data_IF_231969156045
#
_entry.id   IF_231969156045
#
_cell.length_a   1.000
_cell.length_b   1.000
_cell.length_c   1.000
_cell.angle_alpha   90.00
_cell.angle_beta   90.00
_cell.angle_gamma   90.00
#
_symmetry.space_group_name_H-M   'P 1'
#
loop_
_entity.id
_entity.type
_entity.pdbx_description
1 polymer ?
#
# COMPACT_ATOMS: atom_id res chain seq x y z
N UNK A 1 45.74 6.96 -10.75
CA UNK A 1 44.63 6.54 -9.44
C UNK A 1 43.05 6.52 -10.62
N UNK A 2 42.75 5.66 -10.82
CA UNK A 2 41.47 5.79 -11.74
C UNK A 2 40.24 5.79 -11.48
N UNK A 3 40.14 7.01 -11.90
CA UNK A 3 39.25 7.91 -11.89
C UNK A 3 37.60 6.98 -12.59
N UNK A 4 37.53 5.42 -13.03
CA UNK A 4 36.96 4.83 -13.37
C UNK A 4 36.57 3.99 -11.99
N UNK A 5 36.82 3.87 -10.69
CA UNK A 5 36.87 3.29 -9.34
C UNK A 5 35.88 4.19 -8.45
N UNK A 6 35.98 5.74 -8.89
CA UNK A 6 35.12 6.76 -8.23
C UNK A 6 33.50 6.83 -9.17
N UNK A 7 33.54 6.47 -9.97
CA UNK A 7 32.34 6.16 -11.08
C UNK A 7 31.29 5.30 -10.47
N UNK A 8 32.19 3.98 -10.48
CA UNK A 8 31.28 2.06 -9.89
C UNK A 8 30.93 2.45 -8.51
N UNK A 9 31.68 3.32 -7.79
CA UNK A 9 31.70 3.59 -5.89
C UNK A 9 30.22 4.38 -5.84
N UNK A 10 30.53 5.67 -6.52
CA UNK A 10 29.09 6.81 -7.13
C UNK A 10 28.03 5.78 -7.49
N UNK A 11 27.84 5.20 -8.25
CA UNK A 11 26.93 4.44 -8.95
C UNK A 11 25.79 3.37 -7.86
N UNK A 12 26.81 2.56 -7.44
CA UNK A 12 26.43 1.48 -6.44
C UNK A 12 25.98 2.76 -4.79
N UNK A 13 26.24 3.60 -4.20
CA UNK A 13 26.11 4.36 -3.38
C UNK A 13 24.77 4.81 -4.08
N UNK A 14 24.72 6.18 -5.26
CA UNK A 14 22.74 5.82 -5.94
C UNK A 14 22.13 5.01 -5.96
N UNK A 15 22.45 3.92 -6.04
CA UNK A 15 21.85 2.86 -6.64
C UNK A 15 20.98 2.44 -4.91
N UNK A 16 22.16 2.07 -3.78
CA UNK A 16 21.14 1.72 -2.44
C UNK A 16 20.28 2.84 -2.15
N UNK A 17 20.64 4.09 -2.48
CA UNK A 17 19.46 5.68 -1.95
C UNK A 17 18.32 4.72 -2.39
N UNK A 18 18.25 4.67 -4.14
CA UNK A 18 17.17 4.37 -4.50
C UNK A 18 16.13 3.19 -4.07
N UNK A 19 16.70 2.19 -3.78
CA UNK A 19 15.90 1.19 -3.08
C UNK A 19 15.72 1.25 -1.99
N UNK A 20 15.81 2.17 -0.99
CA UNK A 20 14.99 2.34 0.49
C UNK A 20 14.07 3.54 0.10
N UNK A 21 14.14 4.15 -1.03
CA UNK A 21 12.78 4.51 -2.26
C UNK A 21 11.86 4.16 -2.09
N UNK A 22 11.83 2.48 -2.49
CA UNK A 22 10.48 2.26 -2.86
C UNK A 22 9.11 2.21 -2.07
N UNK A 23 8.25 2.13 -2.48
CA UNK A 23 7.19 2.71 -1.35
C UNK A 23 6.10 1.31 -1.31
N UNK A 24 5.24 1.74 -0.37
CA UNK A 24 4.29 0.47 0.12
C UNK A 24 3.08 0.70 -0.96
N UNK A 25 2.81 -0.36 -1.54
CA UNK A 25 1.33 -0.10 -2.45
C UNK A 25 0.36 -0.92 -1.51
N UNK A 26 -0.85 -0.53 -1.42
CA UNK A 26 -1.80 -1.04 -0.78
C UNK A 26 -2.51 -1.61 -2.50
N UNK A 27 -2.60 -3.06 -2.38
CA UNK A 27 -3.36 -3.83 -3.37
C UNK A 27 -4.98 -3.82 -2.95
N UNK A 28 -5.91 -3.31 -3.14
CA UNK A 28 -7.27 -3.73 -2.79
C UNK A 28 -7.78 -5.04 -3.20
N UNK A 29 -8.07 -6.35 -2.56
CA UNK A 29 -9.05 -6.97 -3.11
C UNK A 29 -10.10 -6.47 -3.40
N UNK A 30 -10.71 -6.92 -5.01
CA UNK A 30 -12.19 -7.02 -5.42
C UNK A 30 -13.11 -7.74 -4.62
N UNK A 31 -12.67 -8.62 -4.14
CA UNK A 31 -13.38 -10.01 -3.33
C UNK A 31 -14.30 -9.71 -2.09
N UNK A 32 -14.25 -8.14 -1.70
CA UNK A 32 -15.00 -7.86 -0.72
C UNK A 32 -17.04 -7.72 -1.03
N UNK A 33 -17.22 -8.51 -1.45
CA UNK A 33 -18.90 -7.90 -1.49
C UNK A 33 -19.32 -8.04 0.47
N UNK A 34 -19.38 -7.05 0.52
CA UNK A 34 -20.18 -6.38 1.63
C UNK A 34 -21.38 -5.73 0.91
N UNK A 35 -22.40 -6.00 1.17
CA UNK A 35 -24.05 -5.86 0.84
C UNK A 35 -24.02 -4.40 0.92
N UNK A 36 -24.65 -3.49 -0.27
CA UNK A 36 -25.36 -2.60 -0.32
C UNK A 36 -24.97 -1.31 0.17
N UNK A 37 -24.31 -0.05 -0.70
CA UNK A 37 -24.45 1.36 -0.80
C UNK A 37 -24.52 1.36 -2.43
N UNK A 38 -25.74 2.67 -2.56
CA UNK A 38 -25.26 3.03 -4.21
C UNK A 38 -24.11 3.47 -4.82
N UNK A 39 -23.33 3.26 -5.76
CA UNK A 39 -22.46 3.48 -7.26
C UNK A 39 -22.65 4.90 -6.84
N UNK A 40 -20.75 5.05 -6.75
CA UNK A 40 -20.56 6.45 -7.48
C UNK A 40 -19.04 6.27 -7.64
N UNK A 41 -18.69 6.18 -9.33
CA UNK A 41 -17.79 5.77 -9.90
C UNK A 41 -16.62 5.61 -9.21
N UNK A 42 -16.04 4.26 -9.67
CA UNK A 42 -14.67 3.60 -9.79
C UNK A 42 -13.29 4.26 -10.06
N UNK A 43 -13.15 5.48 -10.51
CA UNK A 43 -11.68 5.77 -10.91
C UNK A 43 -10.85 6.80 -9.92
N UNK A 44 -10.97 6.75 -8.91
CA UNK A 44 -9.97 8.19 -7.85
C UNK A 44 -9.35 7.10 -6.80
N UNK A 45 -9.32 6.13 -6.95
CA UNK A 45 -7.97 5.97 -5.45
C UNK A 45 -6.65 5.33 -6.22
N UNK A 46 -6.41 5.39 -7.38
CA UNK A 46 -5.01 5.27 -8.02
C UNK A 46 -4.17 6.36 -8.07
N UNK A 47 -3.79 7.10 -6.76
CA UNK A 47 -2.84 8.02 -6.80
C UNK A 47 -1.68 8.21 -5.99
N UNK A 48 -0.56 7.50 -5.79
CA UNK A 48 0.47 8.03 -5.38
C UNK A 48 1.52 6.85 -4.57
N UNK A 49 1.41 5.79 -5.24
CA UNK A 49 2.63 4.80 -4.56
C UNK A 49 3.86 4.22 -5.15
N UNK A 50 4.13 4.99 -6.72
CA UNK A 50 5.05 4.41 -7.45
C UNK A 50 6.10 5.27 -7.76
N UNK A 51 6.28 6.83 -7.85
CA UNK A 51 7.11 7.33 -8.53
C UNK A 51 7.58 8.70 -7.88
N UNK A 52 7.60 9.42 -6.68
CA UNK A 52 7.88 10.40 -6.35
C UNK A 52 7.71 10.01 -4.74
N UNK A 53 9.02 9.93 -4.59
CA UNK A 53 9.90 10.54 -2.92
C UNK A 53 10.57 11.77 -3.78
N UNK A 54 10.07 12.87 -3.70
CA UNK A 54 10.86 13.90 -4.07
C UNK A 54 9.35 14.72 -2.78
N UNK A 55 10.42 14.83 -2.08
CA UNK A 55 9.79 15.42 -0.42
C UNK A 55 8.57 15.65 0.01
N UNK A 56 7.65 14.77 0.23
CA UNK A 56 6.01 14.44 0.58
C UNK A 56 6.39 15.06 2.05
N UNK A 57 7.35 16.03 3.03
CA UNK A 57 7.48 16.33 3.98
C UNK A 57 6.02 17.00 4.32
N UNK A 58 5.68 17.97 3.16
CA UNK A 58 5.07 19.27 3.08
C UNK A 58 3.58 18.52 3.69
N UNK A 59 2.88 17.36 2.51
CA UNK A 59 1.72 16.76 2.64
C UNK A 59 1.35 16.91 3.76
N UNK A 60 1.66 16.49 4.43
CA UNK A 60 0.95 16.30 5.98
C UNK A 60 1.15 17.48 7.07
N UNK A 61 2.05 18.02 6.73
CA UNK A 61 2.33 19.63 7.12
C UNK A 61 1.45 20.70 6.75
N UNK A 62 1.01 20.78 5.60
CA UNK A 62 -0.10 21.62 5.19
C UNK A 62 -1.09 22.13 6.06
N UNK A 63 -1.33 22.89 6.40
CA UNK A 63 -1.82 23.90 6.94
C UNK A 63 -3.62 23.82 6.49
N UNK A 64 -4.56 22.75 6.69
CA UNK A 64 -6.43 22.75 6.20
C UNK A 64 -6.79 24.42 5.86
N UNK A 65 -7.06 23.85 4.22
CA UNK A 65 -8.09 25.15 4.39
C UNK A 65 -9.42 25.05 5.31
N UNK A 66 -9.55 26.87 5.38
CA UNK A 66 -10.20 27.26 6.87
C UNK A 66 -11.93 26.61 7.00
N UNK A 67 -11.96 26.34 5.77
CA UNK A 67 -13.29 25.29 5.43
C UNK A 67 -13.13 24.21 6.12
N UNK A 68 -11.89 23.22 5.33
CA UNK A 68 -12.01 21.95 5.80
C UNK A 68 -11.92 21.88 7.16
N UNK A 69 -11.21 22.48 8.01
CA UNK A 69 -10.93 22.74 9.22
C UNK A 69 -12.15 23.22 10.26
N UNK A 70 -12.98 24.00 9.53
CA UNK A 70 -14.51 24.24 10.37
C UNK A 70 -15.39 23.14 10.11
N UNK A 71 -15.06 22.25 8.90
CA UNK A 71 -16.03 21.22 8.32
C UNK A 71 -15.45 20.05 9.49
N UNK A 72 -14.62 19.47 9.93
CA UNK A 72 -13.68 18.73 10.77
C UNK A 72 -14.18 19.42 12.06
N UNK A 73 -13.81 20.22 12.58
CA UNK A 73 -14.37 20.85 14.23
C UNK A 73 -15.60 21.20 14.14
N UNK A 74 -16.64 20.72 13.41
CA UNK A 74 -18.16 20.70 13.45
C UNK A 74 -18.67 19.12 13.48
N UNK A 75 -17.94 18.19 12.65
CA UNK A 75 -17.50 16.70 12.97
C UNK A 75 -17.26 16.14 14.19
N UNK A 76 -16.62 16.51 14.42
CA UNK A 76 -15.83 16.11 15.77
C UNK A 76 -16.12 16.31 16.82
N UNK A 77 -16.82 17.24 17.17
CA UNK A 77 -17.84 18.02 18.16
C UNK A 77 -19.51 17.24 18.34
N UNK A 78 -19.83 16.90 17.02
CA UNK A 78 -21.30 16.23 16.62
C UNK A 78 -20.92 14.66 17.41
N UNK A 79 -19.41 14.06 16.99
CA UNK A 79 -19.02 13.08 17.40
C UNK A 79 -18.69 12.97 18.44
N UNK A 80 -18.27 13.56 19.45
CA UNK A 80 -17.80 13.68 21.02
C UNK A 80 -19.06 13.75 21.46
N UNK A 81 -20.31 14.73 21.48
CA UNK A 81 -21.55 14.92 21.85
C UNK A 81 -22.63 14.03 21.57
N UNK A 82 -22.45 12.84 20.62
CA UNK A 82 -23.56 11.95 19.97
C UNK A 82 -23.58 11.11 21.13
N UNK A 83 -25.15 10.59 21.38
CA UNK A 83 -24.78 9.03 22.11
C UNK A 83 -24.56 8.48 21.43
N UNK A 84 -24.24 6.84 21.83
CA UNK A 84 -23.31 5.78 21.17
C UNK A 84 -24.36 5.36 20.33
N UNK A 85 -25.56 5.14 20.28
CA UNK A 85 -26.70 4.87 19.30
C UNK A 85 -26.14 5.86 17.87
N UNK A 86 -25.92 6.56 17.80
CA UNK A 86 -25.50 8.04 16.76
C UNK A 86 -24.11 7.78 16.57
N UNK A 87 -23.30 7.65 17.38
CA UNK A 87 -21.64 7.78 17.24
C UNK A 87 -21.00 7.13 16.07
N UNK A 88 -21.80 5.63 15.43
CA UNK A 88 -21.24 5.07 14.51
C UNK A 88 -21.31 6.03 13.36
N UNK A 89 -22.59 6.47 13.10
CA UNK A 89 -23.11 7.60 12.19
C UNK A 89 -22.42 8.54 11.35
N UNK A 90 -22.22 9.36 12.63
CA UNK A 90 -21.03 10.66 12.90
C UNK A 90 -19.57 10.10 12.99
N UNK A 91 -19.66 8.94 13.33
CA UNK A 91 -18.10 8.89 13.16
C UNK A 91 -17.49 7.93 11.74
N UNK A 92 -18.41 7.54 11.21
CA UNK A 92 -18.32 7.40 9.88
C UNK A 92 -18.00 8.32 8.65
N UNK A 93 -18.93 9.66 9.00
CA UNK A 93 -18.54 10.77 8.35
C UNK A 93 -17.24 11.76 8.74
N UNK A 94 -16.89 11.43 10.16
CA UNK A 94 -16.02 12.17 10.29
C UNK A 94 -14.98 11.63 10.17
N UNK A 95 -14.65 10.13 9.78
CA UNK A 95 -13.49 9.08 9.07
C UNK A 95 -13.53 9.30 7.25
N UNK A 96 -14.54 9.80 6.42
CA UNK A 96 -14.71 10.00 5.23
C UNK A 96 -14.12 11.49 5.33
N UNK A 97 -14.17 12.04 6.16
CA UNK A 97 -13.74 13.79 5.92
C UNK A 97 -11.80 13.54 6.35
N UNK A 98 -11.76 13.33 7.21
CA UNK A 98 -10.21 13.13 7.97
C UNK A 98 -9.86 11.99 6.58
N UNK A 99 -10.13 11.39 5.91
CA UNK A 99 -9.66 10.60 4.68
C UNK A 99 -9.25 11.41 3.41
N UNK A 100 -10.16 12.36 3.34
CA UNK A 100 -10.39 13.22 1.85
C UNK A 100 -9.18 14.61 2.40
N UNK A 101 -8.66 14.74 3.33
CA UNK A 101 -8.15 15.47 3.44
C UNK A 101 -6.37 14.49 4.10
N UNK A 102 -6.56 13.42 3.87
CA UNK A 102 -5.11 12.88 3.85
C UNK A 102 -4.63 12.91 5.58
N UNK A 103 -5.50 12.84 6.83
CA UNK A 103 -5.31 13.25 8.06
C UNK A 103 -5.68 11.32 8.48
N UNK A 104 -4.48 10.55 7.40
CA UNK A 104 -5.01 9.01 8.03
C UNK A 104 -5.40 8.23 9.24
N UNK A 105 -4.40 9.11 9.96
CA UNK A 105 -4.33 8.18 11.63
C UNK A 105 -5.37 8.70 12.42
N UNK A 106 -6.14 9.82 12.17
CA UNK A 106 -7.21 10.73 12.43
C UNK A 106 -7.94 9.30 12.19
N UNK A 107 -8.48 9.65 11.20
CA UNK A 107 -9.42 8.78 10.33
C UNK A 107 -9.55 7.22 11.35
N UNK A 108 -8.31 6.37 11.40
CA UNK A 108 -8.03 5.20 11.89
C UNK A 108 -8.33 5.15 13.91
N UNK A 109 -7.85 6.13 14.03
CA UNK A 109 -8.18 6.89 15.86
C UNK A 109 -9.55 6.76 15.76
N UNK A 110 -10.51 7.22 15.04
CA UNK A 110 -11.95 7.43 15.64
C UNK A 110 -12.82 5.80 15.06
N UNK A 111 -12.41 5.06 13.98
CA UNK A 111 -12.71 3.83 13.56
C UNK A 111 -12.07 3.20 15.25
N UNK A 112 -11.17 3.22 15.75
CA UNK A 112 -10.34 2.25 16.80
C UNK A 112 -11.73 2.75 18.23
N UNK A 113 -11.96 3.95 18.25
CA UNK A 113 -13.01 4.37 18.98
C UNK A 113 -14.51 3.55 19.03
N UNK A 114 -15.03 3.23 17.45
CA UNK A 114 -16.36 2.53 17.44
C UNK A 114 -15.87 1.28 17.91
N UNK A 115 -14.53 0.35 17.31
CA UNK A 115 -14.74 -0.77 17.86
C UNK A 115 -14.96 -0.44 19.41
N UNK A 116 -15.28 -0.09 20.31
CA UNK A 116 -15.27 -0.15 21.98
C UNK A 116 -17.35 -0.02 22.09
N UNK A 117 -17.51 0.46 21.04
CA UNK A 117 -18.90 0.66 20.99
C UNK A 117 -19.79 -0.78 20.36
N UNK A 118 -18.76 -1.29 19.37
CA UNK A 118 -19.05 -2.26 18.82
C UNK A 118 -18.39 -3.27 17.86
N UNK A 119 -17.59 -4.06 18.67
CA UNK A 119 -16.51 -4.95 18.25
C UNK A 119 -17.01 -6.61 17.33
N UNK A 120 -17.33 -5.81 16.17
CA UNK A 120 -17.85 -6.76 15.60
C UNK A 120 -16.47 -7.17 14.62
N UNK A 121 -16.37 -8.07 14.02
CA UNK A 121 -15.38 -8.67 12.88
C UNK A 121 -15.04 -7.44 11.85
N UNK A 122 -15.99 -6.61 11.91
CA UNK A 122 -16.26 -5.80 10.21
C UNK A 122 -15.38 -5.05 10.59
N UNK A 123 -15.59 -4.23 12.09
CA UNK A 123 -15.49 -3.27 12.78
C UNK A 123 -13.71 -3.07 12.93
N UNK A 124 -13.61 -4.38 13.42
CA UNK A 124 -12.17 -4.59 13.75
C UNK A 124 -11.28 -4.69 12.61
N UNK A 125 -11.74 -5.53 11.73
CA UNK A 125 -11.00 -5.20 10.43
C UNK A 125 -11.06 -3.91 9.75
N UNK A 126 -11.92 -3.19 9.90
CA UNK A 126 -11.84 -1.84 8.95
C UNK A 126 -11.02 -1.06 9.61
N UNK A 127 -10.83 -1.88 11.35
CA UNK A 127 -10.15 -0.55 11.88
C UNK A 127 -8.59 -0.94 11.52
N UNK A 128 -7.98 -1.94 11.32
CA UNK A 128 -6.89 -2.43 10.41
C UNK A 128 -6.73 -1.89 9.29
N UNK A 129 -7.42 -2.11 8.40
CA UNK A 129 -7.12 -1.67 7.13
C UNK A 129 -7.30 0.07 6.87
N UNK A 130 -7.64 1.08 7.91
CA UNK A 130 -7.49 2.54 8.03
C UNK A 130 -6.00 2.81 8.84
N UNK A 131 -5.66 1.74 9.98
CA UNK A 131 -3.91 1.90 10.11
C UNK A 131 -3.45 1.13 9.28
N UNK A 132 -3.61 0.59 8.79
CA UNK A 132 -2.48 0.13 7.54
C UNK A 132 -2.75 1.33 6.28
N UNK A 133 -3.53 1.58 6.16
CA UNK A 133 -3.62 2.84 4.75
C UNK A 133 -2.66 4.12 5.59
N UNK A 134 -2.97 4.25 7.03
CA UNK A 134 -2.51 5.41 7.61
C UNK A 134 -0.49 5.06 7.91
N UNK A 135 -0.40 4.00 8.00
CA UNK A 135 0.94 3.45 7.97
C UNK A 135 1.56 3.72 6.18
N UNK A 136 0.87 3.15 5.44
CA UNK A 136 1.23 3.13 3.85
C UNK A 136 1.54 5.33 4.11
N UNK A 137 1.24 6.01 4.40
CA UNK A 137 1.27 7.19 4.50
C UNK A 137 2.57 7.95 5.35
N UNK A 138 2.90 7.33 6.97
CA UNK A 138 3.90 7.58 7.41
C UNK A 138 5.00 7.92 7.21
N UNK A 139 5.34 9.03 6.89
CA UNK A 139 7.16 9.46 6.74
C UNK A 139 7.82 9.48 7.98
N UNK A 140 7.34 9.86 9.01
CA UNK A 140 8.04 9.79 10.84
C UNK A 140 8.52 8.56 11.26
N UNK A 141 9.48 7.78 11.12
CA UNK A 141 9.46 6.60 11.91
C UNK A 141 8.91 6.25 13.25
N UNK A 142 8.63 7.35 13.93
CA UNK A 142 8.01 6.79 15.05
C UNK A 142 6.57 6.17 14.89
N UNK A 143 6.04 7.10 14.18
CA UNK A 143 4.93 6.76 13.38
C UNK A 143 4.42 5.51 12.88
N UNK A 144 5.63 5.44 11.94
CA UNK A 144 5.48 4.38 11.21
C UNK A 144 5.30 3.37 11.90
N UNK A 145 6.01 3.46 13.34
CA UNK A 145 6.36 2.03 14.58
C UNK A 145 4.99 2.11 14.81
N UNK A 146 4.57 3.20 15.28
CA UNK A 146 2.96 2.80 16.28
C UNK A 146 1.96 2.27 15.23
N UNK A 147 1.76 3.14 13.98
CA UNK A 147 1.01 2.51 12.91
C UNK A 147 0.88 1.36 12.78
N UNK A 148 2.21 0.45 12.80
CA UNK A 148 2.50 -0.77 12.40
C UNK A 148 1.91 -1.34 13.62
N UNK A 149 2.29 -0.99 14.44
CA UNK A 149 2.43 -2.19 15.68
C UNK A 149 0.36 -1.97 15.71
N UNK A 150 -0.34 -0.75 15.73
CA UNK A 150 -1.48 -0.48 15.50
C UNK A 150 -2.27 -1.75 14.28
N UNK A 151 -1.95 -1.81 13.21
CA UNK A 151 -2.56 -2.27 12.44
C UNK A 151 -2.05 -3.97 12.68
N UNK A 152 -1.09 -4.17 12.97
CA UNK A 152 -1.10 -5.56 13.16
C UNK A 152 -1.86 -6.31 14.78
N UNK A 153 -2.14 -5.24 15.78
CA UNK A 153 -3.01 -5.31 16.78
C UNK A 153 -4.70 -5.81 16.18
N UNK A 154 -4.75 -4.79 15.71
CA UNK A 154 -6.70 -4.89 14.84
C UNK A 154 -6.64 -6.19 13.72
N UNK A 155 -5.86 -6.56 13.07
CA UNK A 155 -5.39 -7.67 11.95
C UNK A 155 -5.72 -8.74 12.83
N UNK A 156 -4.77 -8.86 14.01
CA UNK A 156 -5.10 -10.15 14.79
C UNK A 156 -6.07 -10.05 15.43
N UNK A 157 -6.10 -9.03 15.99
CA UNK A 157 -7.83 -9.25 16.44
C UNK A 157 -9.01 -10.12 15.36
N UNK A 158 -8.82 -9.43 14.19
CA UNK A 158 -9.73 -10.25 13.30
C UNK A 158 -9.37 -11.09 13.18
N UNK A 159 -8.20 -11.83 12.79
CA UNK A 159 -7.60 -13.11 12.18
C UNK A 159 -8.00 -14.29 13.70
N UNK A 160 -8.44 -13.93 14.73
CA UNK A 160 -8.41 -14.58 15.80
C UNK A 160 -10.19 -15.32 15.43
N UNK A 161 -10.77 -14.06 14.81
CA UNK A 161 -12.32 -14.50 14.74
C UNK A 161 -12.52 -14.99 13.35
N UNK A 162 -11.77 -14.88 12.61
CA UNK A 162 -11.79 -15.20 11.32
C UNK A 162 -10.40 -15.60 10.33
N UNK A 163 -9.56 -16.83 10.52
CA UNK A 163 -8.45 -16.95 10.22
C UNK A 163 -8.43 -16.94 8.59
N UNK A 164 -9.46 -16.88 8.12
CA UNK A 164 -9.18 -17.11 6.41
C UNK A 164 -9.85 -15.60 5.75
N UNK A 165 -9.29 -14.47 6.72
CA UNK A 165 -8.88 -13.24 6.33
C UNK A 165 -7.75 -13.18 5.56
N UNK A 166 -7.21 -13.78 4.56
CA UNK A 166 -5.85 -13.72 3.84
C UNK A 166 -5.52 -12.31 3.43
N UNK A 167 -6.34 -10.79 2.65
CA UNK A 167 -5.89 -9.83 2.55
C UNK A 167 -5.14 -9.35 4.11
N UNK A 168 -5.52 -9.14 5.41
CA UNK A 168 -6.03 -9.07 6.27
C UNK A 168 -4.40 -9.25 6.81
N UNK A 169 -4.12 -10.84 6.73
CA UNK A 169 -2.73 -11.24 7.13
C UNK A 169 -1.93 -10.84 5.87
N UNK A 170 -1.98 -10.72 4.91
CA UNK A 170 -1.19 -10.39 3.80
C UNK A 170 -1.05 -8.60 4.20
N UNK A 171 -1.66 -8.05 4.27
CA UNK A 171 -1.56 -6.57 4.54
C UNK A 171 -0.55 -6.20 5.94
N UNK A 172 -1.09 -7.33 7.03
CA UNK A 172 -0.52 -7.26 8.49
C UNK A 172 1.39 -7.61 8.06
N UNK A 173 1.53 -8.64 7.28
CA UNK A 173 2.97 -9.09 6.58
C UNK A 173 3.99 -8.05 6.48
N UNK A 174 3.10 -7.02 6.06
CA UNK A 174 3.75 -5.81 4.99
C UNK A 174 4.23 -4.64 6.40
N UNK A 175 3.81 -4.78 7.56
CA UNK A 175 4.15 -3.92 8.33
C UNK A 175 5.44 -4.82 9.07
N UNK A 176 5.69 -5.42 8.75
CA UNK A 176 7.06 -6.38 9.61
C UNK A 176 8.37 -6.25 8.34
N UNK A 177 7.86 -6.07 7.10
CA UNK A 177 9.11 -5.63 5.79
C UNK A 177 10.15 -4.28 6.19
N UNK A 178 9.72 -3.49 6.58
CA UNK A 178 10.31 -2.43 7.17
C UNK A 178 11.00 -2.52 8.77
N UNK A 179 10.99 -3.44 9.54
CA UNK A 179 10.98 -3.60 11.11
C UNK A 179 12.38 -4.37 10.64
N UNK A 180 13.09 -4.57 12.10
CA UNK A 180 14.05 -5.55 12.62
C UNK A 180 13.49 -7.27 12.32
N UNK A 181 12.43 -7.17 12.11
CA UNK A 181 11.75 -8.94 11.53
C UNK A 181 11.05 -8.83 10.15
N UNK A 182 11.65 -8.57 9.50
CA UNK A 182 11.20 -8.94 8.24
C UNK A 182 11.18 -10.51 7.65
N UNK A 183 11.37 -11.32 8.44
CA UNK A 183 11.66 -12.34 7.97
C UNK A 183 9.58 -13.36 8.90
N UNK A 184 9.17 -12.35 9.47
CA UNK A 184 8.34 -12.70 10.22
C UNK A 184 6.96 -12.44 9.16
N UNK A 185 7.21 -11.09 8.56
CA UNK A 185 6.36 -10.92 6.89
C UNK A 185 6.07 -11.84 6.12
N UNK A 186 7.65 -12.16 5.82
CA UNK A 186 7.70 -13.37 4.65
C UNK A 186 6.99 -14.54 5.16
N UNK A 187 6.81 -15.22 6.19
CA UNK A 187 6.36 -16.58 6.55
C UNK A 187 4.79 -16.03 6.56
N UNK A 188 4.28 -14.98 6.73
CA UNK A 188 2.81 -14.76 6.77
C UNK A 188 2.42 -14.26 5.44
N UNK A 189 3.67 -14.22 4.29
CA UNK A 189 2.71 -14.33 2.81
C UNK A 189 2.93 -15.66 2.54
N UNK A 190 3.91 -16.59 2.81
CA UNK A 190 4.08 -17.89 2.64
C UNK A 190 3.06 -18.23 3.34
N UNK A 191 1.99 -17.99 4.28
CA UNK A 191 0.96 -18.89 4.93
C UNK A 191 -0.49 -19.00 3.90
N UNK A 192 -0.51 -17.35 3.47
CA UNK A 192 -1.27 -16.54 2.19
C UNK A 192 -0.97 -17.44 1.00
N UNK A 193 -0.32 -18.21 0.44
CA UNK A 193 0.02 -18.62 -0.34
C UNK A 193 0.19 -20.04 -0.59
N UNK A 194 -0.10 -20.81 0.54
CA UNK A 194 -0.11 -22.42 1.30
C UNK A 194 -1.49 -21.84 1.11
N UNK A 195 -2.87 -21.42 1.33
CA UNK A 195 -4.10 -21.57 1.66
C UNK A 195 -4.38 -21.20 0.11
N UNK A 196 -4.11 -19.99 -0.55
CA UNK A 196 -4.58 -19.86 -1.93
C UNK A 196 -3.02 -19.26 -2.58
N UNK A 197 -2.11 -20.11 -3.51
CA UNK A 197 -1.00 -20.23 -4.48
C UNK A 197 -1.59 -19.18 -5.14
N UNK A 198 -2.54 -18.77 -5.87
CA UNK A 198 -3.05 -17.58 -6.57
C UNK A 198 -3.10 -16.19 -5.84
N UNK A 199 -2.87 -16.25 -4.70
CA UNK A 199 -3.55 -14.83 -4.33
C UNK A 199 -3.04 -13.48 -4.89
N UNK A 200 -3.34 -13.19 -5.13
CA UNK A 200 -2.69 -12.09 -6.44
C UNK A 200 -2.08 -11.15 -5.30
N UNK A 201 -2.45 -10.72 -4.40
CA UNK A 201 -2.12 -9.35 -2.95
C UNK A 201 -0.90 -10.25 -2.60
N UNK A 202 -0.56 -11.67 -2.05
CA UNK A 202 0.65 -12.07 -1.52
C UNK A 202 1.70 -12.40 -2.64
N UNK A 203 1.47 -12.77 -3.85
CA UNK A 203 2.40 -13.16 -4.81
C UNK A 203 2.92 -11.70 -5.37
N UNK A 204 2.38 -10.54 -5.26
CA UNK A 204 3.11 -9.12 -5.59
C UNK A 204 3.47 -8.91 -4.45
N UNK A 205 3.09 -8.99 -3.17
CA UNK A 205 3.99 -8.71 -1.81
C UNK A 205 5.66 -9.30 -2.06
N UNK A 206 5.00 -10.39 -2.18
CA UNK A 206 6.70 -11.41 -2.24
C UNK A 206 7.29 -10.83 -3.32
N UNK A 207 7.08 -10.69 -4.16
CA UNK A 207 7.47 -10.66 -5.96
C UNK A 207 8.20 -8.62 -5.26
N UNK A 208 7.45 -7.83 -4.71
CA UNK A 208 8.20 -6.48 -4.29
C UNK A 208 9.69 -6.45 -3.14
N UNK A 209 9.34 -8.08 -2.15
CA UNK A 209 10.53 -8.03 -1.46
C UNK A 209 11.67 -8.70 -2.29
N UNK A 210 11.17 -9.79 -3.19
CA UNK A 210 12.44 -10.41 -4.11
C UNK A 210 13.26 -9.17 -4.48
N UNK A 211 12.80 -8.37 -5.36
CA UNK A 211 13.19 -7.23 -6.13
C UNK A 211 13.87 -6.40 -4.68
N UNK A 212 13.06 -6.02 -3.49
CA UNK A 212 14.13 -4.90 -2.53
C UNK A 212 15.11 -5.88 -2.19
N UNK A 213 15.38 -7.20 -1.93
CA UNK A 213 16.58 -8.07 -2.01
C UNK A 213 17.70 -8.07 -3.14
N UNK A 214 17.10 -7.79 -4.05
CA UNK A 214 18.04 -8.24 -5.69
C UNK A 214 17.87 -9.74 -6.03
N UNK A 215 16.74 -10.46 -5.61
CA UNK A 215 16.23 -11.54 -6.42
C UNK A 215 15.25 -11.50 -7.38
N UNK A 216 15.81 -10.68 -8.60
CA UNK A 216 14.84 -10.35 -9.74
C UNK A 216 14.41 -11.48 -10.74
N UNK A 217 15.09 -12.65 -10.32
CA UNK A 217 14.45 -13.94 -11.07
C UNK A 217 13.32 -14.54 -10.26
N UNK A 218 13.45 -14.05 -8.48
CA UNK A 218 11.74 -14.72 -8.15
C UNK A 218 10.87 -13.54 -7.91
N UNK A 219 11.47 -12.51 -8.18
CA UNK A 219 10.40 -11.26 -8.68
C UNK A 219 9.56 -11.76 -9.83
N UNK A 220 10.18 -12.19 -11.14
CA UNK A 220 9.88 -12.58 -12.05
C UNK A 220 8.72 -13.45 -12.16
N UNK A 221 9.29 -14.82 -10.98
CA UNK A 221 8.48 -15.87 -11.00
C UNK A 221 7.08 -15.91 -10.54
N UNK A 222 7.00 -14.83 -9.48
CA UNK A 222 5.76 -13.83 -8.86
C UNK A 222 5.11 -13.06 -9.23
N UNK A 223 5.79 -12.64 -10.24
CA UNK A 223 4.42 -11.55 -11.10
C UNK A 223 4.45 -12.46 -12.68
N UNK A 224 5.00 -13.25 -13.01
CA UNK A 224 4.49 -14.01 -13.67
C UNK A 224 3.17 -15.13 -13.43
N UNK A 225 3.26 -15.34 -11.98
CA UNK A 225 2.31 -16.10 -11.68
C UNK A 225 0.95 -15.01 -11.39
N UNK A 226 0.78 -14.11 -11.07
CA UNK A 226 -0.13 -12.97 -11.34
C UNK A 226 -0.81 -12.81 -12.80
N UNK A 227 0.36 -12.77 -13.81
CA UNK A 227 -0.57 -12.66 -15.14
C UNK A 227 -0.85 -13.97 -15.51
N UNK A 228 -0.70 -15.08 -14.95
CA UNK A 228 -1.70 -16.26 -15.52
C UNK A 228 -2.86 -16.19 -15.20
N UNK A 229 -3.47 -16.02 -14.09
CA UNK A 229 -4.59 -15.81 -13.44
C UNK A 229 -5.16 -14.26 -13.86
N UNK A 230 -4.20 -13.69 -13.77
CA UNK A 230 -4.83 -11.89 -14.48
C UNK A 230 -4.26 -11.44 -15.45
N UNK A 231 -3.99 -11.50 -16.59
CA UNK A 231 -3.03 -11.50 -17.68
C UNK A 231 -3.53 -9.86 -17.84
N UNK A 232 -4.24 -9.27 -17.50
CA UNK A 232 -4.34 -7.92 -17.95
C UNK A 232 -4.08 -6.99 -16.46
N UNK A 233 -3.70 -7.39 -15.62
CA UNK A 233 -2.78 -6.73 -14.41
C UNK A 233 -1.40 -5.88 -15.20
N UNK A 234 -1.89 -4.57 -15.59
CA UNK A 234 -0.64 -3.76 -15.62
C UNK A 234 0.51 -3.08 -14.60
N UNK A 235 -0.30 -3.79 -13.34
CA UNK A 235 0.83 -3.22 -12.03
C UNK A 235 1.58 -4.38 -12.10
N UNK A 236 1.18 -5.99 -12.36
CA UNK A 236 2.06 -6.77 -12.51
C UNK A 236 3.34 -7.17 -13.82
N UNK A 237 2.24 -6.81 -14.77
CA UNK A 237 3.20 -6.16 -16.03
C UNK A 237 4.29 -5.28 -15.87
N UNK A 238 3.75 -4.49 -15.02
CA UNK A 238 5.37 -2.81 -14.55
C UNK A 238 6.39 -3.40 -13.77
N UNK A 239 6.25 -4.20 -12.64
CA UNK A 239 6.80 -4.90 -12.24
C UNK A 239 7.77 -5.87 -12.37
N UNK A 240 7.18 -6.66 -13.93
CA UNK A 240 7.85 -7.97 -13.88
C UNK A 240 9.08 -7.39 -14.57
N UNK A 241 8.42 -5.91 -15.62
CA UNK A 241 8.77 -5.16 -16.60
C UNK A 241 10.62 -4.73 -15.94
N UNK A 242 10.16 -4.37 -14.78
CA UNK A 242 11.44 -3.72 -13.83
C UNK A 242 12.41 -5.10 -14.27
N UNK A 243 11.80 -5.63 -13.34
CA UNK A 243 12.61 -7.15 -12.73
C UNK A 243 13.41 -8.15 -14.10
N UNK A 244 13.02 -7.53 -15.40
CA UNK A 244 13.40 -8.17 -16.52
C UNK A 244 15.14 -7.30 -16.69
N UNK A 245 14.06 -6.12 -16.61
CA UNK A 245 15.31 -5.36 -17.11
C UNK A 245 16.53 -5.59 -16.23
N UNK A 246 16.66 -5.15 -15.23
CA UNK A 246 17.57 -5.52 -14.02
C UNK A 246 18.37 -7.04 -14.19
N UNK A 247 17.62 -7.81 -14.63
CA UNK A 247 18.24 -9.33 -15.14
C UNK A 247 19.22 -9.27 -16.80
N UNK A 248 18.91 -8.18 -16.79
CA UNK A 248 19.44 -7.58 -18.22
C UNK A 248 18.25 -7.99 -19.65
N UNK A 249 17.34 -8.72 -19.08
CA UNK A 249 16.04 -9.04 -20.29
C UNK A 249 15.64 -7.94 -20.81
N UNK A 250 16.14 -7.11 -21.69
CA UNK A 250 15.66 -6.06 -21.93
C UNK A 250 14.66 -6.23 -22.79
N UNK A 251 14.68 -6.79 -23.98
CA UNK A 251 13.26 -6.69 -25.18
C UNK A 251 12.66 -7.31 -24.52
N UNK A 252 12.44 -8.38 -23.52
CA UNK A 252 11.18 -8.89 -22.88
C UNK A 252 10.61 -7.31 -22.12
N UNK A 253 11.45 -6.67 -21.29
CA UNK A 253 11.01 -5.73 -20.81
C UNK A 253 10.26 -4.83 -21.61
N UNK A 254 10.61 -4.44 -22.53
CA UNK A 254 10.11 -3.43 -23.29
C UNK A 254 8.52 -3.66 -24.16
N UNK A 255 9.00 -4.66 -24.14
CA UNK A 255 7.08 -5.62 -24.69
C UNK A 255 6.43 -5.43 -23.50
N UNK A 256 6.88 -5.50 -22.20
CA UNK A 256 5.76 -5.61 -21.41
C UNK A 256 5.54 -4.33 -21.10
N UNK A 257 6.58 -3.28 -21.11
CA UNK A 257 6.14 -1.39 -21.13
C UNK A 257 5.31 -1.25 -21.98
N UNK A 258 5.49 -1.93 -23.32
CA UNK A 258 4.53 -1.09 -24.62
C UNK A 258 2.77 -1.60 -24.28
N UNK A 259 2.48 -2.84 -23.52
CA UNK A 259 1.67 -2.90 -23.30
C UNK A 259 0.74 -2.30 -21.84
N UNK A 260 1.60 -2.06 -21.03
CA UNK A 260 1.55 -0.80 -20.03
C UNK A 260 1.10 0.29 -20.23
N UNK A 261 2.04 0.87 -21.43
CA UNK A 261 1.77 2.02 -22.00
C UNK A 261 0.65 2.06 -22.41
N UNK A 262 0.15 0.88 -23.63
CA UNK A 262 -1.39 0.78 -24.22
C UNK A 262 -2.36 1.13 -23.59
N UNK A 263 -2.58 0.59 -22.35
CA UNK A 263 -3.35 0.62 -21.09
C UNK A 263 -3.68 1.52 -19.88
N UNK A 264 -2.57 2.06 -19.34
CA UNK A 264 -2.94 2.91 -18.68
C UNK A 264 -2.40 4.34 -18.86
N UNK A 265 -3.04 5.33 -18.90
CA UNK A 265 -2.98 6.88 -18.95
C UNK A 265 -3.16 7.59 -17.95
N UNK A 266 -2.42 7.22 -16.93
CA UNK A 266 -1.93 8.01 -15.57
C UNK A 266 -0.72 8.94 -15.93
N UNK A 267 -0.74 9.70 -16.14
CA UNK A 267 0.67 10.87 -16.81
C UNK A 267 1.86 10.14 -15.60
N UNK A 268 1.56 10.27 -14.54
CA UNK A 268 2.89 9.61 -13.55
C UNK A 268 3.28 8.22 -13.96
N UNK A 269 2.21 7.07 -14.44
CA UNK A 269 3.07 6.29 -15.01
C UNK A 269 3.53 6.32 -16.14
N UNK A 270 3.07 6.70 -16.81
CA UNK A 270 3.59 7.17 -18.23
C UNK A 270 5.11 7.74 -18.26
N UNK A 271 5.34 8.72 -17.42
CA UNK A 271 6.58 9.15 -16.92
C UNK A 271 7.53 7.84 -16.84
N UNK A 272 7.13 7.57 -15.67
CA UNK A 272 7.79 6.06 -15.20
C UNK A 272 7.79 4.94 -16.33
N UNK A 273 7.23 4.70 -16.90
CA UNK A 273 7.55 3.93 -18.18
C UNK A 273 8.49 4.71 -19.37
N UNK A 274 8.30 5.54 -19.24
CA UNK A 274 9.39 6.23 -20.15
C UNK A 274 10.76 6.75 -20.01
N UNK A 275 11.03 6.56 -18.69
CA UNK A 275 11.85 6.75 -17.83
C UNK A 275 13.02 5.48 -18.31
N UNK A 276 12.01 4.34 -17.54
CA UNK A 276 12.26 2.90 -17.74
C UNK A 276 13.37 2.73 -18.90
N UNK A 277 12.06 2.59 -19.94
CA UNK A 277 12.81 2.54 -21.63
C UNK A 277 13.63 2.81 -21.92
N UNK A 278 14.17 3.93 -21.62
CA UNK A 278 15.88 5.14 -21.80
C UNK A 278 16.69 4.01 -21.38
N UNK A 279 16.68 3.44 -20.09
CA UNK A 279 17.73 2.40 -19.00
C UNK A 279 17.37 1.29 -19.53
N UNK A 280 16.97 0.66 -20.38
CA UNK A 280 16.62 -0.88 -21.50
C UNK A 280 17.80 -0.44 -22.46
#
# INVERSE_FOLDING_TARGET
>A
MNKSIFLVIGVGILLTAGLYSLPNVVVRNEDRKLTNEKTTDPETAVRDTAVLRTDRSDLHTASLAPEQQKELNRLSRRFESAEDKQKPVVGNELIQAYRKVSRYDSAARIAEQLVTLAPTEANILRTGDLYYEAYGFAVDNQKLANLGKKTREFYQKALDSNPNLLAAKANMAMTYVTTETPMQGIMLLRDVLKEDPTNELALFNMGLLSMRSGQYNRAVERFQAILVSHPDNTKAQFYLAISLGEMGRKEEARKLLAKVKEREKDPTIQAAVKELEKNL
#
